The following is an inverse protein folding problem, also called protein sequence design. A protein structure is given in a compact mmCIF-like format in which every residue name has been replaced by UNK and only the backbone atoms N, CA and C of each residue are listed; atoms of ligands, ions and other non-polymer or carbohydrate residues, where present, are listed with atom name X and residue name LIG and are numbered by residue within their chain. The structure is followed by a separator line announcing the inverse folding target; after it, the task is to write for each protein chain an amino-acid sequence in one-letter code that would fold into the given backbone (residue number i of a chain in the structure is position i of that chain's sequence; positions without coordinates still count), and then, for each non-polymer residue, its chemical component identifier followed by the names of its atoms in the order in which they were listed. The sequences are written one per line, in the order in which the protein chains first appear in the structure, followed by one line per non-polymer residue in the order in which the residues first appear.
data_IF_148355299586
#
_entry.id   IF_148355299586
#
_cell.length_a   1.000
_cell.length_b   1.000
_cell.length_c   1.000
_cell.angle_alpha   90.00
_cell.angle_beta   90.00
_cell.angle_gamma   90.00
#
_symmetry.space_group_name_H-M   'P 1'
#
loop_
_entity.id
_entity.type
_entity.pdbx_description
1 polymer ?
#
# COMPACT_ATOMS: atom_id res chain seq x y z
N UNK A 1 -30.93 -27.26 27.61
CA UNK A 1 -30.85 -26.92 26.10
C UNK A 1 -29.82 -26.13 25.98
N UNK A 2 -28.54 -26.72 25.73
CA UNK A 2 -27.56 -25.58 25.85
C UNK A 2 -27.26 -24.49 23.86
N UNK A 3 -27.27 -23.42 24.04
CA UNK A 3 -27.51 -23.03 23.00
C UNK A 3 -26.24 -22.77 22.18
N UNK A 4 -25.34 -23.50 22.02
CA UNK A 4 -24.27 -23.34 20.66
C UNK A 4 -24.28 -22.26 19.79
N UNK A 5 -23.93 -20.94 20.61
CA UNK A 5 -24.12 -20.55 19.33
C UNK A 5 -22.89 -20.38 18.76
N UNK A 6 -22.51 -20.85 17.43
CA UNK A 6 -20.79 -20.82 16.99
C UNK A 6 -20.78 -19.12 16.70
N UNK A 7 -19.88 -18.49 17.54
CA UNK A 7 -19.17 -17.51 16.69
C UNK A 7 -18.26 -18.08 15.43
N UNK A 8 -18.77 -17.76 14.32
CA UNK A 8 -18.39 -17.95 12.90
C UNK A 8 -16.87 -17.08 13.34
N UNK A 9 -15.19 -17.79 13.78
CA UNK A 9 -13.91 -16.59 13.66
C UNK A 9 -14.42 -15.50 12.42
N UNK A 10 -14.24 -14.29 11.97
CA UNK A 10 -14.51 -13.68 10.89
C UNK A 10 -13.17 -14.64 10.38
N UNK A 11 -13.17 -14.81 8.86
CA UNK A 11 -11.93 -14.89 8.05
C UNK A 11 -11.00 -13.55 7.99
N UNK A 12 -10.12 -14.12 8.66
CA UNK A 12 -8.92 -13.22 8.95
C UNK A 12 -8.09 -13.25 8.35
N UNK A 13 -7.38 -12.61 7.02
CA UNK A 13 -5.91 -12.97 5.98
C UNK A 13 -5.19 -13.45 7.20
N UNK A 14 -4.09 -14.82 6.42
CA UNK A 14 -3.31 -15.82 7.82
C UNK A 14 -2.63 -14.95 8.25
N UNK A 15 -2.22 -14.85 9.43
CA UNK A 15 -1.07 -14.43 10.41
C UNK A 15 0.27 -14.11 9.51
N UNK A 16 0.92 -14.93 8.49
CA UNK A 16 2.44 -14.89 7.65
C UNK A 16 1.90 -13.59 7.03
N UNK A 17 0.38 -13.74 6.09
CA UNK A 17 -0.11 -12.31 5.07
C UNK A 17 0.10 -10.84 5.75
N UNK A 18 -0.42 -10.83 7.18
CA UNK A 18 -0.38 -9.84 7.49
C UNK A 18 0.86 -9.48 8.72
N UNK A 19 1.71 -10.41 9.14
CA UNK A 19 3.09 -10.08 9.28
C UNK A 19 3.72 -9.64 8.13
N UNK A 20 4.02 -9.92 6.99
CA UNK A 20 4.74 -9.63 5.38
C UNK A 20 3.71 -8.43 5.49
N UNK A 21 2.76 -7.77 5.54
CA UNK A 21 2.28 -6.32 5.16
C UNK A 21 2.78 -4.93 6.10
N UNK A 22 2.94 -6.07 7.36
CA UNK A 22 3.47 -4.95 8.51
C UNK A 22 4.95 -5.23 8.13
N UNK A 23 5.68 -5.50 7.43
CA UNK A 23 6.49 -5.63 7.21
C UNK A 23 7.21 -4.46 5.95
N UNK A 24 5.95 -4.35 5.38
CA UNK A 24 6.17 -4.06 3.59
C UNK A 24 5.61 -2.35 3.99
N UNK A 25 5.02 -2.39 5.15
CA UNK A 25 4.70 -0.70 5.90
C UNK A 25 5.75 0.10 6.68
N UNK A 26 6.50 -1.17 7.72
CA UNK A 26 7.88 -0.39 8.18
C UNK A 26 8.57 -0.14 7.05
N UNK A 27 8.93 -0.85 6.32
CA UNK A 27 9.80 -0.11 5.04
C UNK A 27 9.61 1.13 4.15
N UNK A 28 8.10 0.90 4.19
CA UNK A 28 7.71 2.45 3.10
C UNK A 28 7.82 3.48 4.45
N UNK A 29 7.49 3.39 5.98
CA UNK A 29 8.22 4.26 6.46
C UNK A 29 9.10 4.32 6.63
N UNK A 30 9.85 3.60 6.62
CA UNK A 30 11.35 4.10 6.76
C UNK A 30 12.12 5.06 5.41
N UNK A 31 11.09 5.04 4.00
CA UNK A 31 11.29 6.01 3.29
C UNK A 31 10.44 7.13 3.71
N UNK A 32 9.79 7.37 4.61
CA UNK A 32 8.78 8.76 5.25
C UNK A 32 7.39 8.24 4.62
N UNK A 33 7.08 7.11 3.95
CA UNK A 33 5.82 6.93 3.23
C UNK A 33 4.91 6.44 4.52
N UNK A 34 4.08 7.00 5.07
CA UNK A 34 2.35 6.95 5.83
C UNK A 34 1.39 6.04 5.35
N UNK A 35 1.38 4.58 5.15
CA UNK A 35 0.67 3.56 4.82
C UNK A 35 -0.72 3.04 5.71
N UNK A 36 -1.60 2.61 5.10
CA UNK A 36 -2.82 2.19 6.08
C UNK A 36 -2.61 0.61 5.50
N UNK A 37 -3.32 -0.02 6.74
CA UNK A 37 -3.48 -1.83 6.58
C UNK A 37 -5.25 -2.07 6.58
N UNK A 38 -5.64 -2.61 5.08
CA UNK A 38 -6.62 -3.35 5.74
C UNK A 38 -6.82 -4.65 5.23
N UNK A 39 -7.17 -5.01 6.34
CA UNK A 39 -7.56 -6.57 6.25
C UNK A 39 -8.51 -6.95 5.31
N UNK A 40 -8.37 -8.08 4.03
CA UNK A 40 -9.73 -8.25 3.32
C UNK A 40 -9.53 -9.36 2.87
N UNK A 41 -10.32 -10.62 4.17
CA UNK A 41 -10.19 -11.90 4.40
C UNK A 41 -9.11 -12.98 3.65
N UNK A 42 -8.77 -12.88 2.40
CA UNK A 42 -7.91 -13.97 2.24
C UNK A 42 -6.64 -12.86 1.48
N UNK A 43 -6.61 -11.37 1.83
CA UNK A 43 -4.94 -10.53 1.39
C UNK A 43 -5.42 -9.72 2.43
N UNK A 44 -4.18 -8.56 2.64
CA UNK A 44 -4.25 -8.01 3.17
C UNK A 44 -3.66 -6.50 2.45
N UNK A 45 -4.58 -5.47 2.01
CA UNK A 45 -4.45 -4.38 1.43
C UNK A 45 -3.26 -3.10 2.07
N UNK A 46 -2.43 -2.81 1.63
CA UNK A 46 -1.93 -1.44 1.98
C UNK A 46 -2.19 -0.57 1.17
N UNK A 47 -3.22 0.39 1.77
CA UNK A 47 -3.05 1.43 0.80
C UNK A 47 -1.59 3.11 1.50
N UNK A 48 -1.12 3.21 0.05
CA UNK A 48 0.00 4.02 0.51
C UNK A 48 -0.27 5.85 -0.21
N UNK A 49 -1.20 5.69 -0.74
CA UNK A 49 -1.73 7.06 -0.82
C UNK A 49 -3.27 7.00 -2.24
N UNK A 50 -3.81 8.24 -2.50
CA UNK A 50 -4.94 8.33 -3.46
C UNK A 50 -4.45 7.63 -4.57
N UNK A 51 -4.82 6.58 -4.67
CA UNK A 51 -4.75 5.97 -6.37
C UNK A 51 -3.63 4.66 -6.36
N UNK A 52 -2.85 4.53 -5.15
CA UNK A 52 -2.06 3.34 -5.23
C UNK A 52 -2.07 2.57 -3.59
N UNK A 53 -2.58 1.04 -3.68
CA UNK A 53 -2.98 0.28 -3.09
C UNK A 53 -2.02 -1.06 -3.43
N UNK A 54 -1.30 -1.32 -2.55
CA UNK A 54 -0.34 -2.44 -2.65
C UNK A 54 -1.69 -4.03 -1.71
N UNK A 55 -1.44 -5.39 -2.79
CA UNK A 55 -2.29 -5.79 -1.98
C UNK A 55 -1.56 -7.42 -1.80
N UNK A 56 -1.24 -7.67 -0.67
CA UNK A 56 -0.24 -8.77 0.09
C UNK A 56 -1.21 -9.95 0.08
N UNK A 57 -0.63 -11.31 -1.22
CA UNK A 57 -1.27 -12.35 -0.96
C UNK A 57 -0.03 -13.74 -0.63
N UNK A 58 -0.63 -15.06 -0.78
CA UNK A 58 0.51 -15.77 -0.67
C UNK A 58 1.54 -15.64 -1.33
N UNK A 59 1.14 -15.50 -2.40
CA UNK A 59 1.95 -15.51 -3.78
C UNK A 59 2.81 -14.08 -4.11
N UNK A 60 2.18 -13.36 -3.15
CA UNK A 60 3.49 -12.04 -3.62
C UNK A 60 2.50 -10.82 -3.23
N UNK A 61 3.36 -9.69 -3.59
CA UNK A 61 2.82 -8.38 -3.60
C UNK A 61 2.19 -7.74 -5.07
N UNK A 62 1.01 -6.99 -4.88
CA UNK A 62 0.46 -6.88 -6.00
C UNK A 62 0.19 -5.47 -5.97
N UNK A 63 0.24 -4.24 -7.43
CA UNK A 63 -0.40 -3.43 -7.02
C UNK A 63 -0.53 -2.85 -8.45
N UNK A 64 -1.29 -1.55 -8.80
CA UNK A 64 -1.87 -1.09 -10.15
C UNK A 64 -0.20 0.10 -10.16
N UNK A 65 0.55 0.37 -10.57
CA UNK A 65 1.48 1.12 -10.87
C UNK A 65 0.77 2.14 -11.60
N UNK A 66 1.27 3.44 -10.90
CA UNK A 66 0.41 4.63 -11.53
C UNK A 66 1.13 5.10 -13.37
N UNK A 67 2.55 4.05 -13.69
CA UNK A 67 2.59 3.76 -15.28
C UNK A 67 1.14 3.18 -16.01
N UNK A 68 1.10 3.94 -17.17
CA UNK A 68 0.58 2.60 -17.87
C UNK A 68 1.48 1.59 -19.25
N UNK A 69 1.35 0.65 -19.07
CA UNK A 69 2.29 0.10 -20.13
C UNK A 69 2.21 0.69 -21.30
N UNK A 70 0.49 1.09 -22.04
CA UNK A 70 0.27 1.93 -23.25
C UNK A 70 -0.54 2.59 -22.82
N UNK A 71 -0.58 4.06 -23.49
CA UNK A 71 -1.85 4.54 -23.10
C UNK A 71 -3.01 4.38 -22.99
N UNK A 72 -3.79 4.51 -21.86
CA UNK A 72 -4.95 3.93 -21.51
C UNK A 72 -5.29 2.44 -21.30
N UNK A 73 -3.81 1.67 -20.65
CA UNK A 73 -3.26 0.32 -20.73
C UNK A 73 -2.91 0.37 -19.14
N UNK A 74 -3.79 -0.18 -18.04
CA UNK A 74 -2.98 -0.33 -16.78
C UNK A 74 -1.81 -1.59 -16.57
N UNK A 75 -1.14 -0.89 -15.71
CA UNK A 75 0.76 -1.39 -15.17
C UNK A 75 0.12 -2.39 -14.02
N UNK A 76 0.28 -3.79 -13.91
CA UNK A 76 -0.02 -4.18 -13.08
C UNK A 76 1.47 -4.89 -12.78
N UNK A 77 1.92 -4.90 -11.01
CA UNK A 77 3.07 -4.90 -10.87
C UNK A 77 3.11 -5.96 -9.92
N UNK A 78 4.03 -7.13 -9.93
CA UNK A 78 4.15 -8.16 -8.67
C UNK A 78 5.56 -7.99 -8.61
N UNK A 79 5.34 -8.62 -7.22
CA UNK A 79 6.66 -8.75 -6.38
C UNK A 79 6.75 -9.69 -5.43
N UNK A 80 7.35 -10.71 -5.62
CA UNK A 80 7.77 -11.97 -4.51
C UNK A 80 8.37 -11.67 -3.17
N UNK A 81 8.99 -10.68 -3.17
CA UNK A 81 9.66 -9.53 -1.79
C UNK A 81 9.27 -8.49 -1.27
N UNK A 82 9.44 -8.46 -0.09
CA UNK A 82 9.05 -7.25 0.51
C UNK A 82 9.80 -6.06 0.17
N UNK A 83 11.35 -6.51 0.01
CA UNK A 83 11.89 -4.91 -0.65
C UNK A 83 12.09 -4.48 -1.80
N UNK A 84 11.99 -5.55 -2.83
CA UNK A 84 11.41 -5.10 -3.94
C UNK A 84 10.02 -4.50 -3.97
N UNK A 85 9.53 -4.98 -3.38
CA UNK A 85 8.02 -4.21 -3.68
C UNK A 85 7.71 -2.86 -2.53
N UNK A 86 8.73 -2.72 -1.68
CA UNK A 86 8.86 -1.35 -1.18
C UNK A 86 9.64 -0.36 -2.12
N UNK A 87 10.73 -0.70 -2.80
CA UNK A 87 11.46 -0.14 -3.29
C UNK A 87 10.63 0.32 -4.74
N UNK A 88 10.08 -0.48 -5.61
CA UNK A 88 8.96 -0.43 -6.78
C UNK A 88 8.11 0.21 -6.10
N UNK A 89 7.34 0.61 -4.71
CA UNK A 89 5.99 1.44 -4.71
C UNK A 89 6.41 2.72 -3.87
N UNK A 90 7.74 3.05 -3.56
CA UNK A 90 8.60 4.48 -3.29
C UNK A 90 8.48 5.09 -4.85
N UNK A 91 9.44 4.36 -6.03
CA UNK A 91 9.24 4.84 -7.17
C UNK A 91 7.74 5.36 -7.99
N UNK A 92 7.05 4.44 -8.11
CA UNK A 92 5.38 4.71 -8.29
C UNK A 92 5.32 5.98 -7.07
N UNK A 93 4.91 5.70 -5.90
CA UNK A 93 4.51 6.81 -4.88
C UNK A 93 5.40 8.00 -5.54
N UNK A 94 6.35 8.45 -5.91
CA UNK A 94 7.20 9.63 -6.03
C UNK A 94 6.08 9.77 -7.92
N UNK A 95 5.78 9.36 -8.32
CA UNK A 95 5.20 9.76 -9.67
C UNK A 95 3.81 9.96 -9.19
N UNK A 96 3.39 9.76 -8.15
CA UNK A 96 1.80 10.54 -8.05
C UNK A 96 2.01 11.57 -7.04
N UNK A 97 2.59 11.44 -6.06
CA UNK A 97 2.97 12.58 -5.16
C UNK A 97 4.51 13.63 -5.89
N UNK A 98 3.70 14.71 -6.73
CA UNK A 98 4.61 15.68 -7.08
C UNK A 98 5.96 16.34 -5.81
N UNK A 99 6.81 16.09 -5.75
CA UNK A 99 7.49 16.21 -5.18
C UNK A 99 7.32 18.01 -5.21
N UNK A 100 6.65 18.24 -4.02
CA UNK A 100 6.86 19.76 -3.47
C UNK A 100 7.89 20.58 -2.88
N UNK A 101 8.55 20.76 -4.60
CA UNK A 101 9.77 21.35 -4.28
C UNK A 101 9.50 22.61 -3.90
N UNK A 102 9.80 23.39 -3.05
CA UNK A 102 9.19 24.65 -2.58
C UNK A 102 7.91 25.47 -1.69
N UNK A 103 7.75 25.06 -0.82
CA UNK A 103 7.02 25.55 -0.33
C UNK A 103 7.79 27.14 -0.25
N UNK A 104 7.89 27.90 -1.31
CA UNK A 104 7.97 29.68 -1.09
C UNK A 104 7.13 30.16 -0.22
N UNK A 105 7.85 30.68 0.98
CA UNK A 105 6.83 31.30 2.05
C UNK A 105 6.27 32.37 1.15
N UNK A 106 5.05 32.64 1.00
CA UNK A 106 4.55 33.67 0.68
C UNK A 106 4.78 34.85 1.42
N UNK A 107 5.80 35.77 1.56
CA UNK A 107 5.68 36.80 1.98
C UNK A 107 4.55 37.55 1.71
N UNK A 108 3.52 37.86 2.49
CA UNK A 108 2.29 38.86 2.19
C UNK A 108 2.90 39.69 2.66
N UNK A 109 3.13 40.70 1.90
CA UNK A 109 4.02 42.51 2.81
C UNK A 109 2.71 43.01 2.56
N UNK A 110 2.15 43.09 3.82
CA UNK A 110 0.87 44.26 3.30
C UNK A 110 1.46 45.88 3.13
N UNK A 111 0.74 46.65 2.04
CA UNK A 111 1.04 48.00 1.96
C UNK A 111 0.35 48.80 2.86
#
# INVERSE_FOLDING_TARGET
MLVYRPTRPKPSAPPLLQETARRLQDALAAHGIHTDLTNDQRRVLVSVCHGLVAMVQEDGIWWHSPRELRPGIPLYVHRGTVAGAAEALVDDHALLTPVQIAEEPHDATPV
#
